data_IF_497970124169
#
_entry.id   IF_497970124169
#
_cell.length_a   1.000
_cell.length_b   1.000
_cell.length_c   1.000
_cell.angle_alpha   90.00
_cell.angle_beta   90.00
_cell.angle_gamma   90.00
#
_symmetry.space_group_name_H-M   'P 1'
#
loop_
_entity.id
_entity.type
_entity.pdbx_description
1 polymer ?
#
# COMPACT_ATOMS: atom_id res chain seq x y z
N UNK A 1 -3.06 15.58 -18.62
CA UNK A 1 -4.18 16.37 -18.84
C UNK A 1 -3.88 17.63 -18.22
N UNK A 2 -3.91 18.83 -18.43
CA UNK A 2 -3.34 20.43 -17.57
C UNK A 2 -4.83 20.48 -16.67
N UNK A 3 -4.84 20.05 -15.55
CA UNK A 3 -5.54 20.26 -14.37
C UNK A 3 -5.00 21.35 -14.15
N UNK A 4 -5.89 22.56 -14.54
CA UNK A 4 -5.72 24.10 -14.21
C UNK A 4 -7.02 23.62 -13.00
N UNK A 5 -6.31 23.77 -11.79
CA UNK A 5 -7.13 24.35 -10.57
C UNK A 5 -6.72 25.52 -10.99
N UNK A 6 -8.14 26.21 -11.13
CA UNK A 6 -7.91 27.49 -10.70
C UNK A 6 -7.54 28.03 -8.90
N UNK A 7 -6.28 28.21 -8.88
CA UNK A 7 -5.77 28.65 -7.51
C UNK A 7 -5.98 29.97 -7.34
N UNK A 8 -7.06 30.33 -6.62
CA UNK A 8 -7.01 32.01 -6.59
C UNK A 8 -6.12 31.68 -4.83
N UNK A 9 -4.76 31.99 -4.95
CA UNK A 9 -4.07 32.30 -4.12
C UNK A 9 -3.84 33.72 -3.67
N UNK A 10 -4.68 33.91 -2.45
CA UNK A 10 -4.72 35.24 -2.07
C UNK A 10 -3.87 35.33 -1.21
N UNK A 11 -2.49 35.77 -1.11
CA UNK A 11 -1.43 35.55 -0.25
C UNK A 11 -1.72 36.23 0.67
N UNK A 12 -2.14 37.79 0.55
CA UNK A 12 -2.15 38.77 1.20
C UNK A 12 -3.21 39.83 1.17
N UNK A 13 -4.13 39.38 1.65
CA UNK A 13 -5.16 40.18 2.92
C UNK A 13 -4.72 40.27 3.98
N UNK A 14 -4.18 41.04 4.52
CA UNK A 14 -3.74 40.96 5.60
C UNK A 14 -5.03 41.95 6.88
N UNK A 15 -5.58 42.60 5.84
CA UNK A 15 -7.28 43.31 6.43
C UNK A 15 -8.68 42.64 5.85
N UNK A 16 -8.49 41.71 5.02
CA UNK A 16 -10.05 41.04 4.84
C UNK A 16 -10.63 40.81 6.67
N UNK A 17 -12.53 41.58 6.70
CA UNK A 17 -13.06 41.51 7.87
C UNK A 17 -13.41 39.97 8.03
N UNK A 18 -13.81 39.41 8.94
CA UNK A 18 -14.36 37.95 9.00
C UNK A 18 -15.34 37.66 7.96
N UNK A 19 -16.04 38.79 8.07
CA UNK A 19 -17.60 38.82 7.25
C UNK A 19 -17.61 38.64 5.57
N UNK A 20 -16.16 39.09 4.96
CA UNK A 20 -16.16 38.87 3.66
C UNK A 20 -15.58 37.82 3.46
N UNK A 21 -14.55 37.10 4.43
CA UNK A 21 -14.01 36.13 4.37
C UNK A 21 -14.95 34.80 4.28
N UNK A 22 -16.10 34.69 5.06
CA UNK A 22 -16.95 33.94 4.82
C UNK A 22 -17.84 33.84 3.66
N UNK A 23 -18.11 35.82 3.09
CA UNK A 23 -18.76 35.75 1.60
C UNK A 23 -17.51 35.08 0.70
N UNK A 24 -16.18 35.10 0.72
CA UNK A 24 -15.58 34.32 0.08
C UNK A 24 -15.41 33.41 -0.37
N UNK A 25 -15.26 32.41 0.93
CA UNK A 25 -15.63 31.05 0.94
C UNK A 25 -16.17 30.49 0.44
N UNK A 26 -18.00 31.12 0.51
CA UNK A 26 -19.49 30.43 -0.05
C UNK A 26 -18.89 30.90 -1.57
N UNK A 27 -18.63 31.86 -2.27
CA UNK A 27 -18.72 31.57 -3.66
C UNK A 27 -17.82 31.13 -4.31
N UNK A 28 -16.29 31.18 -3.74
CA UNK A 28 -15.57 30.07 -4.00
C UNK A 28 -16.38 28.37 -3.88
N UNK A 29 -16.69 27.84 -3.07
CA UNK A 29 -17.24 26.79 -2.94
C UNK A 29 -18.66 26.43 -4.03
N UNK A 30 -18.99 27.52 -3.92
CA UNK A 30 -19.89 27.53 -5.17
C UNK A 30 -19.30 27.26 -6.99
N UNK A 31 -18.42 27.82 -6.49
CA UNK A 31 -17.67 27.98 -8.42
C UNK A 31 -17.11 26.78 -8.03
N UNK A 32 -16.58 26.08 -7.42
CA UNK A 32 -15.46 24.69 -7.37
C UNK A 32 -13.70 25.29 -7.12
N UNK A 33 -13.65 26.29 -6.52
CA UNK A 33 -12.26 27.41 -6.65
C UNK A 33 -11.98 26.75 -5.45
N UNK A 34 -10.76 26.82 -5.33
CA UNK A 34 -10.14 26.15 -4.02
C UNK A 34 -9.23 28.07 -3.54
N UNK A 35 -9.64 28.27 -2.32
CA UNK A 35 -9.07 29.06 -1.71
C UNK A 35 -8.21 29.21 -0.30
N UNK A 36 -7.54 29.36 -0.43
CA UNK A 36 -6.29 29.45 1.03
C UNK A 36 -6.03 30.55 1.38
N UNK A 37 -6.64 30.84 2.65
CA UNK A 37 -6.58 32.13 3.50
C UNK A 37 -4.85 32.02 4.59
N UNK A 38 -4.46 32.73 3.97
CA UNK A 38 -3.01 33.01 5.16
C UNK A 38 -3.14 33.87 5.64
N UNK A 39 -2.99 33.72 7.34
CA UNK A 39 -2.64 35.21 7.86
C UNK A 39 -1.80 35.26 8.98
N UNK A 40 -1.21 36.55 9.52
CA UNK A 40 -0.25 36.22 10.54
C UNK A 40 -0.57 37.73 11.63
N UNK A 41 -0.16 37.16 12.28
CA UNK A 41 -0.47 37.56 13.88
C UNK A 41 0.76 37.26 14.33
N UNK A 42 1.78 38.74 14.65
CA UNK A 42 3.11 38.62 15.29
C UNK A 42 3.66 37.86 15.18
N UNK A 43 4.26 36.88 16.26
CA UNK A 43 4.61 35.63 15.67
C UNK A 43 4.35 34.48 15.45
N UNK A 44 2.41 34.60 15.42
CA UNK A 44 1.85 33.38 15.08
C UNK A 44 1.22 33.24 13.27
N UNK A 45 1.50 32.35 12.50
CA UNK A 45 0.90 32.27 11.16
C UNK A 45 -0.62 31.54 11.07
N UNK A 46 -1.27 31.49 10.53
CA UNK A 46 -2.65 30.85 10.37
C UNK A 46 -2.84 30.65 9.22
N UNK A 47 -2.86 29.33 8.45
CA UNK A 47 -3.27 29.00 7.35
C UNK A 47 -4.69 28.20 7.16
N UNK A 48 -5.45 28.69 6.73
CA UNK A 48 -6.90 27.69 6.51
C UNK A 48 -7.45 27.25 4.77
N UNK A 49 -7.46 26.38 4.50
CA UNK A 49 -7.67 26.10 3.28
C UNK A 49 -9.60 25.42 3.13
N UNK A 50 -9.71 26.15 2.17
CA UNK A 50 -11.30 25.81 1.76
C UNK A 50 -11.57 25.22 -0.01
N UNK A 51 -11.83 24.46 -0.15
CA UNK A 51 -12.45 23.28 -0.74
C UNK A 51 -13.59 22.36 -0.77
N UNK A 52 -14.11 22.43 -1.86
CA UNK A 52 -15.66 21.49 -1.86
C UNK A 52 -15.17 20.09 -1.89
N UNK A 53 -14.32 19.31 -2.69
CA UNK A 53 -14.24 17.88 -2.85
C UNK A 53 -12.09 18.66 -3.73
N UNK A 54 -11.08 17.46 -2.58
CA UNK A 54 -10.31 17.41 -3.72
C UNK A 54 -9.72 15.85 -3.27
N UNK A 55 -9.56 15.33 -4.14
CA UNK A 55 -9.37 14.09 -5.01
C UNK A 55 -7.69 13.85 -5.14
N UNK A 56 -7.30 12.88 -4.91
CA UNK A 56 -5.79 12.40 -4.84
C UNK A 56 -5.81 11.23 -4.60
N UNK A 57 -5.05 10.58 -5.90
CA UNK A 57 -4.54 9.30 -6.56
C UNK A 57 -3.07 8.95 -5.58
N UNK A 58 -2.42 9.34 -6.26
CA UNK A 58 -1.01 9.60 -5.87
C UNK A 58 -0.88 10.42 -4.24
N UNK A 59 -1.10 9.83 -3.15
CA UNK A 59 -1.25 10.43 -1.77
C UNK A 59 0.58 10.33 -1.52
N UNK A 60 1.55 9.80 -1.86
CA UNK A 60 2.63 9.18 -1.31
C UNK A 60 2.92 8.97 -0.33
N UNK A 61 2.58 8.06 0.71
CA UNK A 61 2.36 7.75 2.29
C UNK A 61 4.43 7.64 1.83
N UNK A 62 4.38 8.75 3.28
CA UNK A 62 5.51 8.10 4.19
C UNK A 62 6.09 6.87 4.49
N UNK A 63 5.27 5.90 4.71
CA UNK A 63 5.45 4.48 4.96
C UNK A 63 4.47 3.55 3.91
N UNK A 64 5.30 2.91 2.88
CA UNK A 64 4.72 2.28 2.04
C UNK A 64 5.13 0.73 2.69
N UNK A 65 3.85 0.21 2.63
CA UNK A 65 3.74 -1.43 2.83
C UNK A 65 3.66 -1.80 1.87
N UNK A 66 4.38 -2.70 1.11
CA UNK A 66 4.58 -3.44 0.06
C UNK A 66 3.59 -5.09 0.36
N UNK A 67 2.41 -4.28 -0.27
CA UNK A 67 1.61 -5.54 -0.47
C UNK A 67 2.01 -7.08 -0.88
N UNK A 68 2.72 -7.72 0.32
CA UNK A 68 3.31 -9.14 0.03
C UNK A 68 2.11 -10.68 0.46
N UNK A 69 0.88 -9.97 -0.09
CA UNK A 69 -0.17 -11.05 0.70
C UNK A 69 -0.61 -11.64 -0.26
N UNK A 70 -0.60 -11.40 -1.63
CA UNK A 70 -1.10 -12.27 -2.99
C UNK A 70 0.53 -12.69 -3.32
N UNK A 71 1.40 -12.20 -2.66
CA UNK A 71 2.73 -12.63 -3.48
C UNK A 71 2.91 -14.37 -2.65
N UNK A 72 2.40 -14.12 -1.23
CA UNK A 72 2.48 -15.54 -0.71
C UNK A 72 1.72 -17.01 -1.23
N UNK A 73 0.67 -16.39 -1.90
CA UNK A 73 -0.51 -17.21 -2.17
C UNK A 73 -0.39 -17.22 -3.76
N UNK A 74 0.33 -16.74 -4.50
CA UNK A 74 0.77 -17.17 -5.91
C UNK A 74 1.53 -18.06 -6.53
N UNK A 75 0.70 -19.10 -7.47
CA UNK A 75 1.19 -20.04 -7.82
C UNK A 75 2.35 -20.10 -8.61
N UNK A 76 2.67 -19.11 -8.77
CA UNK A 76 4.05 -18.87 -9.78
C UNK A 76 5.06 -17.99 -8.43
N UNK A 77 4.96 -18.33 -7.51
CA UNK A 77 5.97 -17.80 -6.01
C UNK A 77 6.34 -18.90 -5.65
N UNK A 78 5.13 -19.81 -5.29
CA UNK A 78 5.00 -21.03 -4.99
C UNK A 78 5.82 -22.10 -5.94
N UNK A 79 6.01 -22.04 -6.99
CA UNK A 79 6.22 -22.76 -7.88
C UNK A 79 7.76 -22.21 -8.13
N UNK A 80 8.29 -20.99 -7.45
CA UNK A 80 9.61 -20.76 -7.40
C UNK A 80 10.34 -20.87 -5.97
N UNK A 81 9.19 -20.19 -5.02
CA UNK A 81 9.62 -20.74 -3.51
C UNK A 81 10.27 -22.78 -3.87
N UNK A 82 9.27 -23.64 -4.21
CA UNK A 82 9.31 -24.59 -4.23
C UNK A 82 10.78 -24.97 -4.91
N UNK A 83 11.39 -24.27 -5.66
CA UNK A 83 12.66 -24.34 -6.52
C UNK A 83 14.05 -24.25 -6.02
N UNK A 84 14.04 -23.73 -4.73
CA UNK A 84 14.92 -23.17 -3.87
C UNK A 84 14.82 -24.22 -2.70
N UNK A 85 15.87 -24.72 -2.45
CA UNK A 85 16.27 -25.51 -1.06
C UNK A 85 16.78 -24.22 -0.10
N UNK A 86 16.04 -24.52 0.97
CA UNK A 86 16.12 -23.47 2.23
C UNK A 86 17.03 -24.27 3.01
N UNK A 87 17.35 -25.53 3.03
CA UNK A 87 18.53 -26.35 3.77
C UNK A 87 19.48 -26.84 3.35
N UNK A 88 20.58 -25.44 1.99
CA UNK A 88 21.33 -25.59 1.53
C UNK A 88 22.62 -25.71 2.17
N UNK A 89 23.47 -26.61 2.38
CA UNK A 89 24.64 -26.40 2.82
C UNK A 89 25.69 -25.62 3.08
N UNK A 90 26.22 -24.96 1.45
CA UNK A 90 26.50 -24.20 1.23
C UNK A 90 26.18 -22.79 1.58
N UNK A 91 27.30 -21.93 2.70
CA UNK A 91 27.02 -20.86 3.64
C UNK A 91 26.50 -19.33 2.25
N UNK A 92 27.35 -19.52 1.36
CA UNK A 92 27.48 -18.43 0.03
C UNK A 92 25.42 -18.52 -0.31
N UNK A 93 25.29 -19.83 -0.87
CA UNK A 93 24.00 -20.03 -1.37
C UNK A 93 22.82 -19.40 -0.39
N UNK A 94 23.20 -19.78 0.86
CA UNK A 94 22.05 -19.43 2.10
C UNK A 94 21.93 -17.98 2.39
N UNK A 95 22.43 -17.64 1.95
CA UNK A 95 22.91 -16.13 2.35
C UNK A 95 22.64 -15.15 1.40
N UNK A 96 22.34 -15.72 0.21
CA UNK A 96 21.54 -14.99 -1.16
C UNK A 96 20.44 -15.68 -1.48
N UNK A 97 19.38 -16.10 -1.06
CA UNK A 97 18.20 -16.55 -0.76
C UNK A 97 17.18 -15.31 -0.17
N UNK A 98 16.27 -14.74 -1.37
CA UNK A 98 15.53 -13.95 -1.36
C UNK A 98 14.58 -14.06 -0.02
N UNK A 99 14.38 -12.95 1.00
CA UNK A 99 13.67 -13.02 1.89
C UNK A 99 12.61 -13.21 2.00
N UNK A 100 11.85 -12.81 0.69
CA UNK A 100 10.20 -13.56 0.24
C UNK A 100 10.20 -15.02 -0.04
N UNK A 101 10.76 -15.65 -0.50
CA UNK A 101 11.51 -17.35 -0.21
C UNK A 101 10.92 -17.60 0.69
N UNK A 102 12.51 -16.88 1.67
CA UNK A 102 12.16 -17.43 2.94
C UNK A 102 10.64 -17.37 3.65
N UNK A 103 10.15 -16.12 3.71
CA UNK A 103 8.81 -16.05 4.10
C UNK A 103 7.57 -16.87 3.70
N UNK A 104 7.65 -17.20 2.77
CA UNK A 104 6.48 -18.35 1.87
C UNK A 104 6.99 -19.35 2.55
N UNK A 105 7.95 -19.97 2.66
CA UNK A 105 8.04 -21.71 3.19
C UNK A 105 8.65 -21.76 4.44
N UNK A 106 8.72 -20.95 5.22
CA UNK A 106 8.28 -20.53 6.69
C UNK A 106 6.95 -20.43 6.95
N UNK A 107 6.28 -19.64 5.85
CA UNK A 107 4.65 -19.43 6.57
C UNK A 107 4.09 -21.00 6.40
N UNK A 108 4.38 -21.74 5.54
CA UNK A 108 3.74 -23.27 5.21
C UNK A 108 4.28 -24.22 6.09
N UNK A 109 5.43 -24.10 6.57
CA UNK A 109 5.78 -24.85 7.70
C UNK A 109 5.13 -24.59 8.88
N UNK A 110 4.88 -23.14 9.22
CA UNK A 110 4.00 -22.72 10.36
C UNK A 110 2.20 -23.16 10.01
N UNK A 111 1.99 -23.08 8.73
CA UNK A 111 0.49 -23.96 8.57
C UNK A 111 0.20 -25.19 8.81
N UNK A 112 1.49 -26.35 8.54
CA UNK A 112 1.85 -27.33 8.55
C UNK A 112 1.69 -27.87 10.11
N UNK A 113 1.96 -26.97 10.69
CA UNK A 113 2.34 -27.06 12.06
C UNK A 113 0.95 -26.56 13.30
N UNK A 114 0.57 -25.68 12.63
CA UNK A 114 -0.79 -25.23 13.25
C UNK A 114 -2.02 -25.08 12.36
N UNK A 115 -2.37 -26.18 11.75
CA UNK A 115 -3.11 -26.44 11.09
C UNK A 115 -3.76 -25.98 9.81
N UNK A 116 -3.40 -24.84 9.30
CA UNK A 116 -3.74 -24.61 8.13
C UNK A 116 -3.36 -22.87 8.06
N UNK A 117 -3.55 -22.22 9.89
CA UNK A 117 -3.76 -21.06 9.89
C UNK A 117 -2.52 -20.19 10.06
N UNK A 118 -2.30 -19.14 9.30
CA UNK A 118 -1.18 -17.92 9.51
C UNK A 118 -1.19 -17.25 11.16
N UNK A 119 0.27 -16.99 11.55
CA UNK A 119 0.41 -16.26 12.93
C UNK A 119 -0.86 -15.31 13.24
N UNK A 120 -1.81 -14.93 13.83
CA UNK A 120 -2.91 -14.54 14.26
C UNK A 120 -2.71 -13.61 15.63
N UNK A 121 -2.24 -14.57 16.45
CA UNK A 121 -1.73 -13.47 18.15
C UNK A 121 -0.65 -13.48 18.47
N UNK A 122 -0.88 -12.36 19.05
CA UNK A 122 0.62 -11.32 19.62
C UNK A 122 1.48 -12.70 20.08
N UNK A 123 1.29 -13.73 20.78
CA UNK A 123 2.00 -14.66 21.25
C UNK A 123 2.51 -15.95 19.65
N UNK A 124 1.62 -15.88 18.78
CA UNK A 124 1.61 -16.81 17.48
C UNK A 124 2.68 -15.81 16.79
N UNK A 125 2.31 -14.49 16.82
CA UNK A 125 3.28 -13.61 16.25
C UNK A 125 5.24 -13.55 16.41
N UNK A 126 5.11 -13.77 17.03
CA UNK A 126 6.13 -13.67 18.31
C UNK A 126 6.81 -14.99 17.93
N UNK A 127 6.57 -16.32 17.85
CA UNK A 127 6.73 -17.69 17.61
C UNK A 127 7.43 -17.98 16.75
N UNK A 128 6.69 -17.22 15.53
CA UNK A 128 6.83 -17.05 14.31
C UNK A 128 8.29 -16.36 13.85
N UNK A 129 8.55 -15.18 14.77
CA UNK A 129 10.08 -14.99 14.75
C UNK A 129 10.85 -15.49 15.13
N UNK A 130 10.87 -16.17 16.19
CA UNK A 130 11.56 -17.15 16.92
C UNK A 130 11.91 -18.34 15.79
N UNK A 131 11.18 -18.88 15.33
CA UNK A 131 11.13 -19.45 13.94
C UNK A 131 12.12 -18.99 12.84
N UNK A 132 11.79 -18.03 12.28
CA UNK A 132 12.80 -17.58 11.68
C UNK A 132 14.74 -17.37 12.37
N UNK A 133 14.23 -16.92 13.55
CA UNK A 133 15.37 -16.89 14.29
C UNK A 133 16.39 -18.02 14.01
N UNK A 134 15.70 -18.99 14.56
CA UNK A 134 16.08 -20.60 14.83
C UNK A 134 16.60 -21.67 13.60
N UNK A 135 16.36 -20.58 12.54
CA UNK A 135 16.47 -20.84 10.84
C UNK A 135 17.85 -20.00 10.39
N UNK A 136 18.02 -19.24 11.23
CA UNK A 136 19.81 -18.58 10.91
C UNK A 136 20.37 -19.20 11.10
N UNK A 137 21.72 -19.91 10.36
CA UNK A 137 22.80 -20.47 10.10
C UNK A 137 24.29 -19.58 10.87
N UNK A 138 23.74 -18.19 10.73
CA UNK A 138 24.89 -17.30 11.59
C UNK A 138 24.27 -15.79 11.80
N UNK A 139 24.66 -14.87 12.11
CA UNK A 139 23.98 -14.00 12.86
C UNK A 139 24.39 -12.92 11.75
N UNK A 140 25.04 -12.99 10.53
CA UNK A 140 25.60 -11.97 9.75
C UNK A 140 24.68 -12.39 8.34
N UNK A 141 23.69 -13.34 8.85
CA UNK A 141 22.38 -13.25 7.65
C UNK A 141 21.44 -11.88 7.69
N UNK A 142 21.99 -10.93 6.25
CA UNK A 142 20.89 -10.08 5.97
C UNK A 142 19.65 -10.25 5.73
N UNK A 143 19.78 -11.44 4.81
CA UNK A 143 18.43 -12.08 4.23
C UNK A 143 17.44 -12.38 5.66
N UNK A 144 17.92 -12.64 6.52
CA UNK A 144 16.97 -13.44 7.49
C UNK A 144 16.67 -12.22 8.55
N UNK A 145 17.60 -11.50 8.30
CA UNK A 145 17.35 -10.04 9.33
C UNK A 145 15.95 -9.47 8.59
N UNK A 146 15.69 -9.37 7.24
CA UNK A 146 15.28 -8.79 6.36
C UNK A 146 14.04 -9.89 6.62
N UNK A 147 13.78 -10.78 6.53
CA UNK A 147 12.57 -11.63 6.87
C UNK A 147 12.14 -11.21 7.91
N UNK A 148 12.64 -10.98 9.14
CA UNK A 148 12.37 -11.26 10.40
C UNK A 148 11.48 -9.58 10.30
N UNK A 149 11.66 -8.74 10.18
CA UNK A 149 11.41 -7.05 9.71
C UNK A 149 10.25 -7.11 8.82
N UNK A 150 10.08 -8.01 7.71
CA UNK A 150 9.25 -8.36 6.98
C UNK A 150 8.34 -9.34 7.18
N UNK A 151 8.20 -10.51 8.49
CA UNK A 151 7.26 -10.81 8.72
C UNK A 151 5.59 -10.63 9.43
N UNK A 152 6.04 -8.97 9.66
CA UNK A 152 4.81 -8.65 9.78
C UNK A 152 3.64 -8.46 8.38
N UNK A 153 4.32 -8.28 7.49
CA UNK A 153 3.89 -8.60 6.12
C UNK A 153 2.87 -9.60 5.94
N UNK A 154 3.05 -10.66 6.30
CA UNK A 154 2.97 -11.97 6.68
C UNK A 154 1.57 -12.21 7.09
N UNK A 155 1.53 -11.96 8.44
CA UNK A 155 -0.07 -11.64 9.27
C UNK A 155 -0.21 -9.99 9.08
N UNK A 156 -0.37 -9.33 8.19
CA UNK A 156 -1.24 -8.13 8.54
C UNK A 156 -2.75 -8.64 7.91
N UNK A 157 -3.67 -7.68 8.08
CA UNK A 157 -4.86 -8.18 7.79
C UNK A 157 -5.27 -8.08 6.53
N UNK A 158 -6.03 -8.85 5.82
CA UNK A 158 -6.00 -8.81 4.21
C UNK A 158 -7.11 -8.08 4.70
N UNK A 159 -8.13 -7.50 3.23
CA UNK A 159 -8.79 -6.57 2.58
C UNK A 159 -8.31 -5.01 2.29
N UNK A 160 -9.69 -4.34 1.81
CA UNK A 160 -9.17 -3.35 1.74
C UNK A 160 -9.28 -2.35 3.16
N UNK A 161 -8.63 -1.32 2.69
CA UNK A 161 -8.25 -0.24 3.68
C UNK A 161 -9.55 0.56 4.32
N UNK A 162 -9.98 0.85 5.14
CA UNK A 162 -11.07 1.60 5.69
C UNK A 162 -11.39 2.71 5.24
N UNK A 163 -9.99 3.60 5.12
CA UNK A 163 -10.25 4.88 3.85
C UNK A 163 -10.61 4.47 2.99
N UNK A 164 -10.11 3.44 1.68
CA UNK A 164 -10.74 3.21 0.60
C UNK A 164 -11.79 2.40 0.24
N UNK A 165 -12.81 1.94 1.90
CA UNK A 165 -14.02 1.38 1.71
C UNK A 165 -14.63 2.52 1.63
N UNK A 166 -14.14 3.45 2.51
CA UNK A 166 -15.24 4.71 2.26
C UNK A 166 -15.56 5.06 1.00
N UNK A 167 -14.55 5.57 0.10
CA UNK A 167 -14.63 6.33 -0.91
C UNK A 167 -15.03 5.12 -2.16
N UNK A 168 -15.18 3.78 -2.15
CA UNK A 168 -15.41 2.47 -2.89
C UNK A 168 -17.33 2.92 -2.34
N UNK A 169 -18.06 2.93 -1.29
CA UNK A 169 -19.37 3.20 -1.23
C UNK A 169 -20.01 4.13 -0.83
N UNK A 170 -19.46 5.33 -1.35
CA UNK A 170 -19.55 6.48 -1.68
C UNK A 170 -20.29 6.32 -2.73
N UNK A 171 -21.69 7.43 -2.83
CA UNK A 171 -22.77 7.17 -4.12
C UNK A 171 -21.86 8.32 -5.59
N UNK A 172 -21.02 8.86 -5.22
CA UNK A 172 -20.38 9.37 -6.08
C UNK A 172 -19.60 8.11 -7.24
N UNK A 173 -19.07 7.25 -6.64
CA UNK A 173 -18.42 6.01 -7.23
C UNK A 173 -19.65 4.55 -7.74
N UNK A 174 -20.69 5.34 -7.82
CA UNK A 174 -21.94 4.93 -8.91
C UNK A 174 -21.36 5.20 -10.40
N UNK A 175 -21.90 5.02 -11.71
CA UNK A 175 -21.87 5.17 -13.01
C UNK A 175 -22.79 6.48 -13.02
N UNK A 176 -22.57 7.75 -13.45
CA UNK A 176 -23.06 8.62 -13.80
C UNK A 176 -22.72 9.61 -14.91
N UNK A 177 -23.03 10.31 -15.37
CA UNK A 177 -23.43 11.16 -16.51
C UNK A 177 -22.92 12.66 -15.72
N UNK A 178 -21.36 12.60 -16.19
CA UNK A 178 -20.49 13.79 -15.24
C UNK A 178 -20.00 14.02 -14.02
N UNK A 179 -19.48 12.72 -14.08
CA UNK A 179 -18.77 12.11 -12.54
C UNK A 179 -17.51 12.70 -13.27
N UNK A 180 -16.63 13.02 -11.96
CA UNK A 180 -15.10 13.30 -12.46
C UNK A 180 -14.12 12.04 -12.99
N UNK A 181 -12.89 11.99 -13.56
CA UNK A 181 -12.20 11.47 -13.88
C UNK A 181 -11.83 10.61 -12.60
N UNK A 182 -11.73 10.99 -11.45
CA UNK A 182 -11.03 10.23 -10.25
C UNK A 182 -12.47 9.12 -9.79
N UNK A 183 -13.48 9.66 -9.50
CA UNK A 183 -14.76 8.86 -9.68
C UNK A 183 -15.06 8.17 -10.65
N UNK A 184 -14.70 8.23 -12.03
CA UNK A 184 -14.79 6.79 -13.05
C UNK A 184 -13.68 6.05 -12.77
N UNK A 185 -12.71 6.23 -12.06
CA UNK A 185 -11.56 5.40 -11.93
C UNK A 185 -11.95 4.81 -11.02
N UNK A 186 -12.10 5.32 -9.66
CA UNK A 186 -13.12 4.45 -8.25
C UNK A 186 -14.41 3.43 -8.94
N UNK A 187 -14.86 3.72 -9.73
CA UNK A 187 -16.19 2.64 -10.04
C UNK A 187 -15.73 1.98 -10.71
N UNK A 188 -14.68 1.98 -12.00
CA UNK A 188 -13.79 0.59 -12.61
C UNK A 188 -13.43 -0.13 -11.15
N UNK A 189 -12.59 0.39 -10.00
CA UNK A 189 -12.05 0.03 -9.22
C UNK A 189 -13.53 -0.84 -8.29
N UNK A 190 -14.26 -0.38 -8.04
CA UNK A 190 -15.57 -1.01 -7.22
C UNK A 190 -16.04 -2.45 -8.60
N UNK A 191 -15.71 -2.27 -9.84
CA UNK A 191 -16.30 -3.36 -10.58
C UNK A 191 -15.27 -3.89 -10.53
N UNK A 192 -13.86 -4.07 -10.22
CA UNK A 192 -12.71 -4.95 -10.21
C UNK A 192 -13.01 -5.81 -9.02
N UNK A 193 -13.54 -5.26 -8.14
CA UNK A 193 -13.19 -5.67 -6.62
C UNK A 193 -14.64 -6.58 -6.78
N UNK A 194 -15.36 -6.58 -7.54
CA UNK A 194 -17.15 -7.43 -7.24
C UNK A 194 -16.83 -8.19 -7.94
N UNK A 195 -15.98 -8.52 -9.13
CA UNK A 195 -15.97 -9.27 -9.94
C UNK A 195 -14.25 -9.90 -9.87
N UNK A 196 -13.95 -9.34 -10.87
CA UNK A 196 -12.28 -10.62 -11.07
C UNK A 196 -11.38 -9.96 -9.60
N UNK A 197 -11.71 -9.63 -8.88
CA UNK A 197 -10.15 -9.23 -7.44
C UNK A 197 -11.02 -9.99 -6.46
N UNK A 198 -12.15 -10.61 -6.31
CA UNK A 198 -12.28 -11.54 -5.28
C UNK A 198 -12.63 -10.88 -4.44
N UNK A 199 -12.94 -9.46 -4.47
CA UNK A 199 -13.08 -9.17 -2.96
C UNK A 199 -12.08 -8.54 -2.43
N UNK A 200 -10.78 -8.01 -3.15
CA UNK A 200 -9.73 -7.47 -3.21
C UNK A 200 -9.25 -6.60 -4.18
N UNK A 201 -8.44 -5.28 -3.83
CA UNK A 201 -7.92 -4.32 -4.51
C UNK A 201 -6.59 -5.11 -5.53
N UNK A 202 -6.45 -4.26 -6.79
CA UNK A 202 -5.22 -5.25 -7.66
C UNK A 202 -4.30 -4.99 -7.09
N UNK A 203 -3.17 -5.91 -7.63
CA UNK A 203 -2.33 -5.54 -7.22
C UNK A 203 -1.31 -4.81 -7.91
N UNK A 204 -0.14 -4.30 -6.98
CA UNK A 204 0.43 -3.55 -6.84
C UNK A 204 2.03 -3.79 -8.25
N UNK A 205 2.18 -5.08 -7.89
CA UNK A 205 3.22 -5.08 -9.25
C UNK A 205 4.46 -5.04 -9.11
N UNK A 206 4.72 -4.03 -7.68
CA UNK A 206 6.17 -3.96 -6.88
C UNK A 206 6.81 -5.07 -5.94
N UNK A 207 8.06 -5.50 -6.15
CA UNK A 207 8.31 -6.39 -5.18
C UNK A 207 9.47 -5.28 -4.48
N UNK A 208 10.19 -4.91 -3.69
CA UNK A 208 10.63 -4.52 -2.41
C UNK A 208 12.38 -4.86 -3.18
N UNK A 209 13.13 -4.11 -2.94
CA UNK A 209 14.69 -4.39 -3.44
C UNK A 209 15.23 -5.97 -2.19
N UNK A 210 16.23 -6.42 -2.48
CA UNK A 210 16.06 -7.62 -1.25
C UNK A 210 17.34 -8.53 -1.37
N UNK A 211 18.29 -8.79 -0.44
CA UNK A 211 19.60 -9.02 -0.58
C UNK A 211 19.57 -10.83 -0.95
N UNK A 212 19.76 -10.88 -2.02
CA UNK A 212 19.59 -11.99 -3.18
C UNK A 212 20.80 -12.22 -4.25
N UNK A 213 21.29 -13.06 -4.61
CA UNK A 213 21.69 -13.64 -5.76
C UNK A 213 21.43 -13.28 -7.01
N UNK A 214 21.96 -13.07 -8.35
CA UNK A 214 21.48 -12.70 -9.36
C UNK A 214 20.42 -13.29 -10.25
N UNK A 215 20.72 -14.96 -9.68
CA UNK A 215 20.05 -15.56 -10.17
C UNK A 215 18.91 -15.92 -9.48
N UNK A 216 18.83 -15.76 -8.42
CA UNK A 216 17.22 -15.79 -7.53
C UNK A 216 16.83 -14.51 -7.51
N UNK A 217 16.87 -13.30 -7.85
CA UNK A 217 16.15 -12.18 -8.29
C UNK A 217 14.58 -12.60 -8.84
N UNK A 218 14.03 -12.37 -8.23
CA UNK A 218 12.07 -12.67 -9.31
C UNK A 218 12.40 -11.70 -9.76
N UNK A 219 12.19 -11.90 -11.18
CA UNK A 219 11.85 -11.05 -12.16
C UNK A 219 10.64 -10.26 -11.80
N UNK A 220 10.68 -9.20 -11.55
CA UNK A 220 8.84 -8.36 -11.79
C UNK A 220 7.87 -8.29 -12.23
N UNK A 221 8.00 -8.31 -13.83
CA UNK A 221 8.13 -8.40 -15.08
C UNK A 221 7.00 -9.54 -15.43
N UNK A 222 7.86 -10.74 -14.93
CA UNK A 222 6.90 -12.37 -15.12
C UNK A 222 5.79 -12.18 -14.30
N UNK A 223 5.63 -11.58 -12.68
CA UNK A 223 4.01 -11.44 -11.82
C UNK A 223 3.68 -10.79 -12.85
N UNK A 224 4.04 -8.98 -13.21
CA UNK A 224 2.99 -8.47 -13.53
C UNK A 224 2.27 -8.96 -14.94
N UNK A 225 3.23 -9.75 -15.52
CA UNK A 225 2.44 -10.21 -16.78
C UNK A 225 1.47 -11.43 -16.91
N UNK A 226 1.39 -11.68 -15.86
CA UNK A 226 0.26 -12.88 -15.50
C UNK A 226 -1.02 -12.30 -16.10
N UNK A 227 -1.75 -12.36 -16.70
CA UNK A 227 -3.20 -12.02 -16.88
C UNK A 227 -4.26 -12.78 -15.84
N UNK A 228 -4.47 -11.61 -14.78
CA UNK A 228 -5.56 -12.12 -14.01
C UNK A 228 -6.58 -13.05 -14.59
N UNK A 229 -6.54 -14.33 -14.30
CA UNK A 229 -7.50 -15.28 -14.98
C UNK A 229 -8.55 -14.89 -13.72
#
# INVERSE_FOLDING_TARGET
MDLRLNLVTLETILWLVEESMVKLDRICRQENVMLIFARSYGLTGLIQISVKEHTVIESKPDHFLYDLRKLISFVFLNSFAESIDLNVQDPVAHKHIPYVVILVKMSDEWKTSHGGTLPSTKEAKREFKELLKSRMAAMDEENYTEAIDASIKVFAPQGISPDLQQIIIDSCADFGTGSSEFWVIVAALKDFIANEGGGEVPLEGLIPDMTSSTECVIDPYKISSIPFL
#
